data_IF_322858597223
#
_entry.id   IF_322858597223
#
_cell.length_a   1.000
_cell.length_b   1.000
_cell.length_c   1.000
_cell.angle_alpha   90.00
_cell.angle_beta   90.00
_cell.angle_gamma   90.00
#
_symmetry.space_group_name_H-M   'P 1'
#
loop_
_entity.id
_entity.type
_entity.pdbx_description
1 polymer ?
#
# COMPACT_ATOMS: atom_id res chain seq x y z
N UNK A 1 7.77 17.06 -18.49
CA UNK A 1 8.59 16.20 -18.64
C UNK A 1 8.83 16.92 -20.13
N UNK A 2 10.03 16.82 -21.20
CA UNK A 2 9.89 16.65 -22.05
C UNK A 2 10.98 15.38 -22.57
N UNK A 3 9.29 14.38 -22.90
CA UNK A 3 9.88 13.05 -23.63
C UNK A 3 10.85 13.56 -25.53
N UNK A 4 11.74 13.42 -25.08
CA UNK A 4 12.85 13.41 -25.88
C UNK A 4 12.41 12.43 -27.24
N UNK A 5 11.68 11.27 -27.30
CA UNK A 5 10.51 10.33 -27.80
C UNK A 5 10.09 11.57 -28.72
N UNK A 6 9.43 12.50 -28.37
CA UNK A 6 8.11 13.44 -28.97
C UNK A 6 8.35 14.82 -29.26
N UNK A 7 9.53 15.17 -28.92
CA UNK A 7 10.46 16.62 -29.28
C UNK A 7 10.98 16.75 -30.39
N UNK A 8 10.62 16.81 -32.06
CA UNK A 8 11.10 16.96 -33.07
C UNK A 8 10.35 15.77 -34.09
N UNK A 9 9.19 16.19 -34.44
CA UNK A 9 8.32 16.16 -35.56
C UNK A 9 7.18 15.48 -35.62
N UNK A 10 6.42 15.87 -37.18
CA UNK A 10 5.04 16.99 -37.18
C UNK A 10 4.21 16.23 -38.06
N UNK A 11 4.49 15.24 -39.20
CA UNK A 11 4.46 14.79 -40.05
C UNK A 11 3.66 12.92 -39.77
N UNK A 12 2.54 12.62 -40.36
CA UNK A 12 2.20 11.29 -40.65
C UNK A 12 3.11 9.85 -40.19
N UNK A 13 4.42 10.62 -41.47
CA UNK A 13 5.02 9.60 -41.49
C UNK A 13 5.90 8.98 -40.26
N UNK A 14 6.20 10.20 -39.73
CA UNK A 14 7.05 9.81 -38.70
C UNK A 14 6.51 9.43 -37.33
N UNK A 15 4.79 9.77 -37.33
CA UNK A 15 3.97 9.20 -36.41
C UNK A 15 3.93 7.50 -36.96
N UNK A 16 3.68 7.26 -37.91
CA UNK A 16 4.27 5.69 -38.43
C UNK A 16 4.87 5.02 -38.25
N UNK A 17 5.94 5.60 -38.46
CA UNK A 17 7.37 5.02 -38.37
C UNK A 17 7.61 5.00 -36.54
N UNK A 18 7.26 5.92 -35.55
CA UNK A 18 7.16 5.43 -34.25
C UNK A 18 5.91 4.80 -33.67
N UNK A 19 5.11 4.52 -34.57
CA UNK A 19 4.04 3.42 -33.80
C UNK A 19 4.40 2.35 -33.91
N UNK A 20 5.06 1.41 -35.13
CA UNK A 20 5.61 0.90 -36.01
C UNK A 20 6.94 0.06 -34.96
N UNK A 21 7.90 1.03 -34.42
CA UNK A 21 9.05 1.20 -33.88
C UNK A 21 8.80 2.21 -32.62
N UNK A 22 7.86 1.81 -31.24
CA UNK A 22 8.17 2.72 -30.37
C UNK A 22 9.04 2.89 -29.20
N UNK A 23 9.26 3.83 -29.38
CA UNK A 23 10.76 4.39 -28.66
C UNK A 23 10.73 3.61 -26.67
N UNK A 24 11.60 4.03 -26.41
CA UNK A 24 11.82 3.35 -24.80
C UNK A 24 10.51 3.92 -23.45
N UNK A 25 10.04 4.97 -23.98
CA UNK A 25 9.06 5.80 -23.06
C UNK A 25 7.90 5.51 -23.67
N UNK A 26 7.61 5.04 -24.83
CA UNK A 26 6.20 4.50 -25.00
C UNK A 26 6.10 2.81 -24.87
N UNK A 27 6.73 2.10 -23.93
CA UNK A 27 6.88 1.10 -23.70
C UNK A 27 6.45 0.60 -22.40
N UNK A 28 5.63 -0.52 -22.10
CA UNK A 28 5.22 -0.39 -20.65
C UNK A 28 6.29 -0.58 -19.66
N UNK A 29 6.27 -0.05 -18.55
CA UNK A 29 6.86 0.01 -17.30
C UNK A 29 6.33 -0.53 -16.42
N UNK A 30 7.04 -1.97 -16.16
CA UNK A 30 6.59 -3.06 -15.27
C UNK A 30 7.21 -2.31 -13.52
N UNK A 31 6.73 -3.00 -12.62
CA UNK A 31 6.78 -2.84 -11.65
C UNK A 31 7.33 -3.91 -10.95
N UNK A 32 8.99 -3.91 -10.77
CA UNK A 32 9.96 -4.74 -10.10
C UNK A 32 9.98 -4.87 -8.48
N UNK A 33 8.77 -5.79 -7.75
CA UNK A 33 8.75 -5.76 -6.37
C UNK A 33 9.73 -7.05 -6.17
N UNK A 34 10.91 -6.44 -4.66
CA UNK A 34 11.89 -7.06 -4.84
C UNK A 34 11.46 -7.37 -3.11
N UNK A 35 11.27 -8.37 -2.74
CA UNK A 35 11.29 -8.73 -0.93
C UNK A 35 12.42 -9.11 -0.46
N UNK A 36 13.61 -9.24 -0.60
CA UNK A 36 15.07 -9.72 -0.21
C UNK A 36 15.88 -8.41 -1.12
N UNK A 37 16.35 -7.63 -1.04
CA UNK A 37 17.45 -7.11 -1.91
C UNK A 37 18.81 -7.17 -1.35
N UNK A 38 19.34 -7.97 -0.27
CA UNK A 38 20.41 -8.39 0.00
C UNK A 38 20.67 -9.42 -0.71
N UNK A 39 19.26 -10.54 -1.11
CA UNK A 39 19.63 -11.68 -1.11
C UNK A 39 20.36 -12.12 -2.78
N UNK A 40 20.00 -11.23 -3.97
CA UNK A 40 20.33 -11.10 -5.22
C UNK A 40 21.30 -10.96 -5.61
N UNK A 41 22.03 -11.40 -5.96
CA UNK A 41 23.93 -11.43 -6.35
C UNK A 41 23.19 -10.64 -7.43
N UNK A 42 24.67 -10.16 -8.46
CA UNK A 42 24.52 -8.85 -8.93
C UNK A 42 24.49 -9.93 -10.64
N UNK A 43 25.11 -11.22 -11.09
CA UNK A 43 24.39 -11.46 -11.52
C UNK A 43 22.64 -12.24 -11.87
N UNK A 44 22.31 -12.42 -10.87
CA UNK A 44 20.78 -12.45 -10.98
C UNK A 44 19.94 -11.34 -11.28
N UNK A 45 20.40 -9.96 -10.40
CA UNK A 45 19.93 -8.81 -11.18
C UNK A 45 19.88 -8.36 -12.49
N UNK A 46 20.99 -8.76 -12.83
CA UNK A 46 21.70 -8.52 -14.40
C UNK A 46 20.16 -9.39 -15.34
N UNK A 47 20.39 -10.63 -14.94
CA UNK A 47 19.48 -11.89 -15.72
C UNK A 47 17.88 -11.49 -15.56
N UNK A 48 17.43 -11.08 -14.70
CA UNK A 48 16.19 -10.49 -14.64
C UNK A 48 15.53 -8.74 -15.09
N UNK A 49 16.82 -8.07 -15.59
CA UNK A 49 16.91 -6.78 -16.30
C UNK A 49 16.84 -7.19 -17.68
N UNK A 50 17.31 -8.47 -18.15
CA UNK A 50 17.35 -8.68 -19.31
C UNK A 50 16.44 -9.62 -19.90
N UNK A 51 15.70 -9.98 -18.85
CA UNK A 51 14.20 -10.85 -19.42
C UNK A 51 13.44 -9.25 -19.84
N UNK A 52 13.80 -8.67 -18.51
CA UNK A 52 12.65 -7.22 -18.80
C UNK A 52 12.85 -6.70 -20.49
N UNK A 53 14.15 -6.40 -20.52
CA UNK A 53 15.28 -6.20 -22.41
C UNK A 53 14.09 -6.99 -23.37
N UNK A 54 14.19 -8.49 -23.09
CA UNK A 54 13.51 -9.52 -23.67
C UNK A 54 12.21 -9.62 -24.03
N UNK A 55 11.58 -9.02 -22.89
CA UNK A 55 9.83 -9.11 -23.10
C UNK A 55 9.43 -7.40 -23.63
N UNK A 56 10.30 -6.90 -24.15
CA UNK A 56 10.14 -5.36 -24.89
C UNK A 56 10.05 -4.09 -23.86
N UNK A 57 10.34 -4.57 -22.81
CA UNK A 57 10.62 -3.28 -21.49
C UNK A 57 11.49 -2.13 -22.19
N UNK A 58 11.03 -0.94 -22.22
CA UNK A 58 12.01 0.42 -21.87
C UNK A 58 12.86 0.65 -20.65
N UNK A 59 12.05 0.33 -19.91
CA UNK A 59 11.43 1.65 -18.38
C UNK A 59 11.63 0.05 -17.28
N UNK A 60 12.00 0.15 -16.24
CA UNK A 60 11.69 -0.71 -15.20
C UNK A 60 11.70 0.29 -13.92
N UNK A 61 10.52 0.09 -12.91
CA UNK A 61 9.84 0.78 -11.93
C UNK A 61 10.19 -0.01 -10.47
N UNK A 62 11.54 0.37 -9.60
CA UNK A 62 12.10 -0.69 -8.94
C UNK A 62 10.88 -0.01 -7.48
N UNK A 63 10.62 -0.90 -6.81
CA UNK A 63 9.83 -1.04 -5.43
C UNK A 63 10.20 -2.01 -4.69
N UNK A 64 11.09 -1.51 -3.66
CA UNK A 64 11.44 -2.47 -2.11
C UNK A 64 10.15 -2.39 -1.76
N UNK A 65 9.85 -4.01 -1.09
CA UNK A 65 8.55 -4.55 -0.56
C UNK A 65 9.23 -4.01 0.82
N UNK A 66 7.99 -4.03 1.88
CA UNK A 66 8.42 -4.19 3.38
C UNK A 66 9.20 -5.64 4.39
N UNK A 67 10.57 -5.39 4.50
CA UNK A 67 10.85 -6.64 4.87
C UNK A 67 11.28 -6.17 6.45
N UNK A 68 10.56 -5.57 7.33
CA UNK A 68 10.69 -5.05 8.68
C UNK A 68 11.78 -3.61 8.79
N UNK A 69 12.02 -3.56 7.39
CA UNK A 69 12.58 -1.86 7.97
C UNK A 69 13.71 -1.87 7.90
N UNK A 70 14.79 -3.16 7.80
CA UNK A 70 16.25 -3.32 7.96
C UNK A 70 17.03 -2.80 6.89
N UNK A 71 16.70 -2.76 5.69
CA UNK A 71 17.41 -2.63 4.73
C UNK A 71 17.11 -1.45 3.87
N UNK A 72 16.18 -1.01 4.02
CA UNK A 72 15.94 0.18 3.15
C UNK A 72 16.31 1.47 3.75
N UNK A 73 16.71 1.90 2.26
CA UNK A 73 18.00 2.72 2.54
C UNK A 73 19.23 3.09 3.46
N UNK A 74 19.39 1.92 3.80
CA UNK A 74 20.90 1.38 4.43
C UNK A 74 21.83 1.50 3.69
N UNK A 75 23.02 1.44 3.81
CA UNK A 75 24.12 0.88 2.68
C UNK A 75 24.08 -0.26 2.02
N UNK A 76 23.42 -1.43 2.79
CA UNK A 76 23.36 -2.39 1.61
C UNK A 76 22.46 -2.30 0.55
N UNK A 77 20.86 -1.55 0.76
CA UNK A 77 20.01 -0.93 -0.29
C UNK A 77 20.70 -0.22 -1.02
N UNK A 78 21.56 0.57 -1.12
CA UNK A 78 22.44 1.57 -1.99
C UNK A 78 23.37 0.64 -2.85
N UNK A 79 24.04 -0.16 -1.84
CA UNK A 79 25.16 -1.37 -2.97
C UNK A 79 24.17 -1.88 -4.00
N UNK A 80 22.93 -2.54 -3.57
CA UNK A 80 21.83 -3.20 -4.19
C UNK A 80 21.43 -2.46 -5.49
N UNK A 81 21.29 -1.52 -5.03
CA UNK A 81 20.63 -0.63 -6.17
C UNK A 81 21.48 0.08 -7.16
N UNK A 82 23.13 0.08 -6.49
CA UNK A 82 24.21 0.61 -7.42
C UNK A 82 24.27 -0.52 -8.56
N UNK A 83 23.96 -2.03 -8.19
CA UNK A 83 24.42 -3.06 -9.13
C UNK A 83 23.11 -3.29 -10.06
N UNK A 84 21.79 -3.21 -9.63
CA UNK A 84 20.88 -2.72 -10.60
C UNK A 84 21.05 -1.15 -11.78
N UNK A 85 21.69 -0.41 -10.88
CA UNK A 85 21.94 0.85 -12.19
C UNK A 85 22.88 0.31 -13.08
N UNK A 86 24.08 -0.37 -12.22
CA UNK A 86 25.07 -0.69 -13.19
C UNK A 86 24.83 -1.62 -14.35
N UNK A 87 24.02 -2.43 -14.25
CA UNK A 87 23.11 -3.67 -15.12
C UNK A 87 22.28 -3.15 -15.98
N UNK A 88 21.18 -2.43 -15.54
CA UNK A 88 20.36 -1.49 -16.63
C UNK A 88 21.12 -0.36 -17.48
N UNK A 89 22.10 -0.16 -17.15
CA UNK A 89 22.79 0.60 -18.04
C UNK A 89 23.73 -0.17 -19.05
N UNK A 90 24.24 -1.02 -19.01
CA UNK A 90 24.82 -1.81 -19.56
C UNK A 90 23.96 -2.51 -20.43
N UNK A 91 22.48 -2.88 -20.18
CA UNK A 91 21.40 -2.83 -21.42
C UNK A 91 20.59 -1.92 -21.56
N UNK A 92 20.77 -0.82 -21.61
CA UNK A 92 20.14 0.42 -22.60
C UNK A 92 18.78 0.45 -21.40
N UNK A 93 18.45 0.21 -20.24
CA UNK A 93 17.26 0.23 -19.72
C UNK A 93 17.13 1.66 -18.94
N UNK A 94 16.14 2.39 -18.90
CA UNK A 94 15.81 3.03 -18.07
C UNK A 94 15.24 2.89 -16.70
N UNK A 95 15.10 3.47 -15.82
CA UNK A 95 15.22 2.55 -13.91
C UNK A 95 14.12 3.96 -13.35
N UNK A 96 13.15 3.75 -13.04
CA UNK A 96 12.45 4.64 -12.16
C UNK A 96 13.05 4.29 -10.70
N UNK A 97 12.83 4.50 -9.98
CA UNK A 97 13.25 4.15 -8.47
C UNK A 97 12.02 5.07 -7.87
N UNK A 98 11.83 3.80 -6.70
CA UNK A 98 10.23 4.20 -5.99
C UNK A 98 11.04 5.02 -5.05
N UNK A 99 10.64 5.76 -4.43
CA UNK A 99 10.87 6.77 -3.05
C UNK A 99 9.97 5.93 -1.68
N UNK A 100 9.48 5.10 -1.88
CA UNK A 100 9.01 4.81 -0.94
C UNK A 100 9.24 2.84 -0.86
N UNK A 101 8.89 2.12 0.26
CA UNK A 101 8.93 0.77 0.76
C UNK A 101 7.94 -0.16 1.29
N UNK A 102 7.31 -0.58 0.10
CA UNK A 102 5.98 -1.11 0.16
C UNK A 102 4.95 -0.62 -0.10
N UNK A 103 3.73 -0.99 -0.22
CA UNK A 103 2.42 -0.09 -0.68
C UNK A 103 1.57 -0.11 0.23
N UNK A 104 0.91 0.77 0.79
CA UNK A 104 0.45 2.14 0.60
C UNK A 104 1.80 2.75 0.67
N UNK A 105 1.57 3.94 0.14
CA UNK A 105 2.81 5.14 0.80
C UNK A 105 2.39 5.56 2.35
N UNK A 106 4.05 6.35 2.45
CA UNK A 106 3.82 7.20 3.60
C UNK A 106 4.54 6.53 4.90
N UNK A 107 4.75 5.20 5.27
CA UNK A 107 5.40 5.08 6.12
C UNK A 107 6.88 4.95 6.13
N UNK A 108 7.54 5.53 5.21
CA UNK A 108 9.19 5.44 4.64
C UNK A 108 9.58 4.18 5.69
N UNK A 109 8.89 3.36 5.30
CA UNK A 109 9.78 1.83 5.84
C UNK A 109 10.27 2.05 7.48
N UNK A 110 9.03 2.88 7.93
CA UNK A 110 9.12 2.73 10.03
C UNK A 110 10.04 3.47 9.84
N UNK A 111 11.05 3.98 8.92
CA UNK A 111 12.64 4.60 9.32
C UNK A 111 12.40 6.27 9.76
N UNK A 112 10.97 6.29 10.00
CA UNK A 112 10.73 7.81 11.18
C UNK A 112 10.32 7.42 12.05
N UNK A 113 9.59 6.32 12.86
CA UNK A 113 9.00 6.45 13.94
C UNK A 113 9.36 6.53 14.85
N UNK A 114 10.29 6.81 15.36
CA UNK A 114 11.08 7.68 16.47
C UNK A 114 11.26 9.32 16.56
N UNK A 115 10.36 9.81 15.67
CA UNK A 115 10.24 11.02 15.19
C UNK A 115 9.32 11.59 14.79
N UNK A 116 8.93 11.88 16.13
CA UNK A 116 7.69 12.31 16.60
C UNK A 116 6.91 13.88 15.56
N UNK A 117 8.16 14.68 15.14
CA UNK A 117 7.69 15.58 14.38
C UNK A 117 7.16 15.43 12.63
N UNK A 118 7.90 13.91 11.90
CA UNK A 118 6.87 13.30 11.04
C UNK A 118 6.04 12.31 10.83
N UNK A 119 5.41 12.55 12.09
CA UNK A 119 4.33 11.70 12.42
C UNK A 119 2.79 12.28 11.49
N UNK A 120 2.58 11.51 10.71
CA UNK A 120 0.72 12.01 10.64
C UNK A 120 0.01 12.03 11.33
N UNK A 121 -0.59 13.53 11.24
CA UNK A 121 -1.77 13.76 12.26
C UNK A 121 -2.99 14.04 11.23
N UNK A 122 -4.25 13.43 12.42
CA UNK A 122 -5.20 13.48 11.78
C UNK A 122 -6.47 13.65 12.98
N UNK A 123 -7.86 14.18 12.50
CA UNK A 123 -8.57 14.75 13.34
C UNK A 123 -8.86 13.10 14.19
N UNK A 124 -8.71 13.20 15.58
CA UNK A 124 -9.77 12.00 16.55
C UNK A 124 -10.96 13.00 17.09
N UNK A 125 -12.14 11.65 17.17
CA UNK A 125 -12.96 12.06 17.52
C UNK A 125 -13.16 11.22 19.16
N UNK A 126 -13.29 11.85 20.46
CA UNK A 126 -13.59 11.18 21.79
C UNK A 126 -14.79 11.79 22.11
N UNK A 127 -14.99 10.57 22.81
CA UNK A 127 -16.59 11.38 23.72
C UNK A 127 -15.61 11.78 25.20
N UNK A 128 -16.68 12.35 25.80
CA UNK A 128 -16.33 12.96 27.10
C UNK A 128 -17.87 13.35 27.93
N UNK A 129 -18.36 12.80 29.25
CA UNK A 129 -18.87 13.55 30.00
C UNK A 129 -18.81 14.88 30.25
N UNK A 130 -19.65 15.73 31.10
CA UNK A 130 -19.18 17.12 31.33
C UNK A 130 -20.59 17.27 32.19
N UNK A 131 -19.78 18.32 33.57
CA UNK A 131 -20.83 18.97 33.97
C UNK A 131 -20.89 20.52 33.68
N UNK A 132 -22.11 21.24 33.95
CA UNK A 132 -22.09 22.82 33.18
C UNK A 132 -21.07 22.96 34.66
N UNK A 133 -20.35 24.13 34.19
CA UNK A 133 -19.46 24.89 34.59
C UNK A 133 -17.83 24.13 34.48
N UNK A 134 -17.83 23.05 33.38
CA UNK A 134 -16.47 22.42 33.28
C UNK A 134 -15.85 23.23 32.31
N UNK A 135 -14.82 23.33 32.54
CA UNK A 135 -13.96 23.52 31.66
C UNK A 135 -13.37 22.59 30.91
N UNK A 136 -13.57 22.44 29.61
CA UNK A 136 -12.46 21.95 28.19
C UNK A 136 -11.14 21.89 28.15
N UNK A 137 -10.40 20.88 28.20
CA UNK A 137 -9.08 20.60 27.64
C UNK A 137 -9.43 21.08 26.25
N UNK A 138 -7.92 22.36 26.11
CA UNK A 138 -7.98 22.77 24.69
C UNK A 138 -7.15 22.49 24.06
N UNK A 139 -5.80 21.72 24.61
CA UNK A 139 -4.34 20.98 23.55
C UNK A 139 -5.40 20.22 22.21
N UNK A 140 -4.67 20.73 21.44
CA UNK A 140 -5.09 20.31 20.16
C UNK A 140 -6.69 20.21 19.35
N UNK A 141 -7.55 21.02 20.57
CA UNK A 141 -9.19 21.16 20.44
C UNK A 141 -9.67 21.82 19.19
N UNK A 142 -10.09 20.95 18.02
CA UNK A 142 -10.65 22.32 16.67
C UNK A 142 -11.94 22.15 17.03
N UNK A 143 -12.80 21.47 18.02
CA UNK A 143 -14.15 20.86 17.67
C UNK A 143 -14.86 20.31 18.92
N UNK A 144 -16.11 20.97 19.37
CA UNK A 144 -16.72 19.74 20.64
C UNK A 144 -18.60 20.21 20.06
N UNK A 145 -18.84 19.12 20.47
CA UNK A 145 -20.53 18.87 19.69
C UNK A 145 -21.37 18.50 21.05
N UNK A 146 -22.46 18.67 20.97
CA UNK A 146 -23.33 18.30 21.95
C UNK A 146 -24.16 16.68 21.46
N UNK A 147 -24.02 15.97 22.27
CA UNK A 147 -24.44 14.45 22.30
C UNK A 147 -25.91 14.43 22.85
N UNK A 148 -27.05 13.73 22.10
CA UNK A 148 -27.00 13.52 20.59
C UNK A 148 -27.51 14.72 20.02
N UNK A 149 -26.83 14.71 19.02
CA UNK A 149 -27.48 16.27 17.90
C UNK A 149 -26.27 16.53 16.98
N UNK A 150 -25.14 16.76 17.23
CA UNK A 150 -24.05 17.11 16.89
C UNK A 150 -24.24 18.86 16.58
N UNK A 151 -24.56 19.57 17.50
CA UNK A 151 -24.65 20.86 17.49
C UNK A 151 -23.10 21.13 17.80
N UNK A 152 -22.56 22.36 17.00
CA UNK A 152 -21.39 22.97 17.61
C UNK A 152 -21.53 23.36 18.93
N UNK A 153 -20.68 23.43 20.24
CA UNK A 153 -20.50 23.52 21.32
C UNK A 153 -19.60 25.27 21.09
N UNK A 154 -19.71 26.38 20.75
CA UNK A 154 -19.14 27.58 20.62
C UNK A 154 -17.70 28.05 21.74
N UNK A 155 -16.76 28.13 20.90
CA UNK A 155 -15.32 27.94 21.60
C UNK A 155 -15.45 29.07 22.69
N UNK A 156 -16.65 30.23 22.53
CA UNK A 156 -16.37 30.53 24.11
C UNK A 156 -17.11 29.97 25.45
N UNK A 157 -17.80 28.92 25.19
CA UNK A 157 -18.49 28.09 25.97
C UNK A 157 -17.50 26.78 26.26
N UNK A 158 -16.32 26.48 25.91
CA UNK A 158 -15.71 25.85 26.19
C UNK A 158 -14.97 26.12 27.94
N UNK A 159 -14.78 27.32 27.86
CA UNK A 159 -14.20 27.96 29.67
C UNK A 159 -15.20 26.77 30.84
N UNK A 160 -16.59 27.43 30.04
CA UNK A 160 -17.73 26.67 31.04
C UNK A 160 -18.49 26.25 30.40
N UNK A 161 -18.84 24.64 30.61
CA UNK A 161 -20.00 23.98 29.85
C UNK A 161 -21.08 24.60 29.71
N UNK A 162 -22.36 25.09 29.30
CA UNK A 162 -23.41 25.22 29.87
C UNK A 162 -24.38 24.63 30.76
N UNK A 163 -24.55 23.33 30.46
CA UNK A 163 -24.80 22.24 31.06
C UNK A 163 -24.34 20.68 31.10
N UNK A 164 -25.19 20.27 32.08
CA UNK A 164 -24.64 18.71 32.05
C UNK A 164 -25.00 17.76 30.57
N UNK A 165 -23.93 17.20 30.26
CA UNK A 165 -24.16 16.41 28.96
C UNK A 165 -23.27 15.54 29.01
N UNK A 166 -23.06 14.90 27.38
CA UNK A 166 -21.61 14.29 26.70
C UNK A 166 -21.90 15.26 25.49
N UNK A 167 -20.35 14.89 25.30
CA UNK A 167 -19.67 15.57 23.94
C UNK A 167 -18.47 15.24 22.96
N UNK A 168 -18.88 15.22 21.71
CA UNK A 168 -18.10 14.63 20.90
C UNK A 168 -17.03 15.61 20.56
N UNK A 169 -15.96 15.32 21.21
CA UNK A 169 -14.30 16.22 21.31
C UNK A 169 -13.74 15.79 20.04
N UNK A 170 -13.67 16.79 18.79
CA UNK A 170 -12.72 16.46 18.16
C UNK A 170 -11.31 16.88 18.11
N UNK A 171 -10.18 16.69 18.10
CA UNK A 171 -8.94 17.07 18.27
C UNK A 171 -7.95 17.01 17.13
N UNK A 172 -6.77 17.61 16.81
CA UNK A 172 -6.07 16.76 16.18
C UNK A 172 -4.59 16.29 16.81
N UNK A 173 -4.77 14.99 16.26
CA UNK A 173 -3.38 13.99 17.30
C UNK A 173 -2.85 13.35 16.05
N UNK A 174 -2.27 12.71 16.50
CA UNK A 174 -0.74 12.16 15.78
C UNK A 174 -2.23 10.34 15.22
N UNK A 175 -2.35 10.42 13.60
CA UNK A 175 -3.29 9.34 13.54
C UNK A 175 -2.06 8.11 13.72
N UNK A 176 -3.45 6.94 14.70
CA UNK A 176 -2.74 5.92 15.09
C UNK A 176 -2.60 5.34 13.77
N UNK A 177 -1.51 4.49 13.84
CA UNK A 177 -0.53 3.47 12.78
C UNK A 177 -1.39 2.34 12.67
N UNK A 178 -1.55 1.49 11.74
CA UNK A 178 -2.41 0.68 11.50
C UNK A 178 -2.48 -0.34 12.94
N UNK A 179 -1.07 -0.37 13.37
CA UNK A 179 -2.02 -0.75 15.18
C UNK A 179 -2.08 0.05 16.01
N UNK A 180 -3.81 0.71 15.82
CA UNK A 180 -4.55 1.19 16.68
C UNK A 180 -5.84 1.40 16.48
N UNK A 181 -6.67 0.44 15.95
CA UNK A 181 -8.16 0.37 15.75
C UNK A 181 -8.10 -0.34 17.71
N UNK A 182 -7.51 0.04 18.14
CA UNK A 182 -8.27 -0.60 19.73
C UNK A 182 -9.36 -0.32 20.32
N UNK A 183 -10.37 -1.23 20.31
CA UNK A 183 -11.50 -0.87 20.91
C UNK A 183 -10.98 -0.90 22.42
N UNK A 184 -11.36 0.37 23.33
CA UNK A 184 -11.11 0.71 24.25
C UNK A 184 -12.64 0.25 25.08
N UNK A 185 -12.17 -1.09 25.96
CA UNK A 185 -13.44 -1.19 26.75
C UNK A 185 -13.72 -2.23 26.38
N UNK A 186 -14.03 -3.48 26.47
CA UNK A 186 -15.09 -4.47 27.32
C UNK A 186 -13.91 -6.35 27.22
N UNK A 187 -13.74 -6.17 28.10
CA UNK A 187 -12.82 -7.72 28.20
C UNK A 187 -13.23 -9.02 27.47
N UNK A 188 -12.61 -9.59 26.57
CA UNK A 188 -13.21 -10.64 25.74
C UNK A 188 -12.93 -11.31 27.44
N UNK A 189 -13.86 -12.58 27.95
CA UNK A 189 -14.50 -13.11 28.79
C UNK A 189 -13.64 -14.62 28.95
N UNK A 190 -12.29 -15.24 29.59
CA UNK A 190 -11.97 -16.17 29.35
C UNK A 190 -12.89 -17.67 28.77
N UNK A 191 -12.02 -18.47 27.94
CA UNK A 191 -12.59 -19.65 27.14
C UNK A 191 -12.51 -20.67 28.48
N UNK A 192 -13.69 -21.30 29.58
CA UNK A 192 -13.85 -22.25 29.84
C UNK A 192 -14.90 -21.87 30.59
N UNK A 193 -15.91 -22.09 30.83
CA UNK A 193 -17.62 -22.48 31.86
C UNK A 193 -18.30 -22.95 30.87
N UNK A 194 -18.43 -24.38 30.85
CA UNK A 194 -19.64 -25.00 31.28
C UNK A 194 -21.29 -24.92 30.11
N UNK A 195 -21.10 -25.71 28.89
CA UNK A 195 -22.39 -26.60 28.81
C UNK A 195 -23.84 -25.89 28.95
N UNK A 196 -23.94 -25.41 27.28
CA UNK A 196 -25.78 -25.51 27.12
C UNK A 196 -25.59 -25.81 25.68
N UNK A 197 -26.14 -27.04 25.48
CA UNK A 197 -26.06 -27.54 24.00
C UNK A 197 -27.78 -27.26 23.38
N UNK A 198 -27.11 -26.25 22.16
CA UNK A 198 -28.46 -26.32 21.00
C UNK A 198 -27.65 -26.65 19.57
N UNK A 199 -28.41 -27.93 19.38
CA UNK A 199 -28.02 -28.60 18.39
C UNK A 199 -28.84 -28.06 17.05
N UNK A 200 -27.68 -27.92 15.80
CA UNK A 200 -28.32 -27.95 14.87
C UNK A 200 -27.50 -29.05 13.74
N UNK A 201 -28.50 -29.81 13.37
CA UNK A 201 -28.16 -31.21 12.77
C UNK A 201 -27.42 -30.65 11.39
N UNK A 202 -26.52 -31.16 10.46
CA UNK A 202 -26.02 -31.60 9.48
C UNK A 202 -25.17 -32.81 8.93
N UNK A 203 -25.98 -33.91 8.98
CA UNK A 203 -25.78 -35.24 9.19
C UNK A 203 -24.42 -35.38 7.87
N UNK A 204 -23.67 -36.08 7.95
CA UNK A 204 -22.84 -36.83 7.04
C UNK A 204 -23.62 -38.28 6.89
N UNK A 205 -23.21 -38.75 5.78
CA UNK A 205 -24.38 -40.12 5.84
C UNK A 205 -23.06 -40.82 4.26
N UNK A 206 -21.98 -41.16 3.75
CA UNK A 206 -21.65 -41.44 2.71
C UNK A 206 -21.91 -42.11 1.48
N UNK A 207 -21.23 -42.07 0.29
CA UNK A 207 -21.48 -43.01 -1.05
C UNK A 207 -20.33 -42.58 -2.17
N UNK A 208 -20.09 -43.56 -3.18
CA UNK A 208 -18.37 -43.66 -3.73
C UNK A 208 -18.74 -43.36 -4.86
N UNK A 209 -17.95 -42.51 -5.95
CA UNK A 209 -17.13 -42.74 -6.79
C UNK A 209 -17.77 -42.70 -8.22
N UNK A 210 -17.31 -41.84 -9.36
CA UNK A 210 -15.84 -42.55 -9.57
C UNK A 210 -15.07 -40.81 -10.42
N UNK A 211 -13.46 -40.77 -10.27
CA UNK A 211 -12.98 -40.20 -11.30
C UNK A 211 -12.91 -40.04 -12.65
N UNK A 212 -13.57 -38.98 -13.94
CA UNK A 212 -13.30 -38.87 -14.93
C UNK A 212 -12.10 -37.96 -15.31
N UNK A 213 -11.25 -38.51 -16.20
CA UNK A 213 -10.54 -38.06 -16.81
C UNK A 213 -10.59 -36.78 -18.02
N UNK A 214 -9.98 -35.54 -17.53
CA UNK A 214 -9.70 -34.52 -18.65
C UNK A 214 -8.99 -34.69 -19.83
N UNK A 215 -9.12 -35.20 -20.81
CA UNK A 215 -8.19 -35.10 -21.91
C UNK A 215 -7.35 -33.59 -22.28
N UNK A 216 -6.44 -33.61 -23.11
CA UNK A 216 -5.67 -32.60 -23.37
C UNK A 216 -5.94 -32.39 -25.20
N UNK A 217 -6.55 -31.24 -25.08
CA UNK A 217 -6.89 -31.08 -26.48
C UNK A 217 -5.91 -30.17 -27.86
N UNK A 218 -4.60 -31.04 -28.16
CA UNK A 218 -3.94 -30.28 -29.03
C UNK A 218 -4.04 -29.95 -30.33
N UNK A 219 -4.08 -28.24 -30.43
CA UNK A 219 -4.37 -28.17 -32.13
C UNK A 219 -3.65 -28.10 -32.63
N UNK A 220 -3.37 -28.90 -34.26
CA UNK A 220 -2.46 -29.18 -34.91
C UNK A 220 -2.59 -28.05 -35.63
N UNK A 221 -1.64 -27.51 -37.03
CA UNK A 221 -1.73 -26.40 -37.56
C UNK A 221 -2.24 -27.13 -39.24
N UNK A 222 -2.86 -26.12 -39.77
CA UNK A 222 -3.62 -26.80 -41.63
C UNK A 222 -2.05 -27.18 -42.11
N UNK A 223 -2.60 -28.37 -43.34
CA UNK A 223 -2.08 -28.29 -44.02
C UNK A 223 -1.87 -27.49 -45.25
N UNK A 224 -1.05 -27.25 -46.03
CA UNK A 224 -1.07 -26.47 -47.44
C UNK A 224 -1.12 -27.20 -48.47
N UNK A 225 -1.92 -27.28 -49.35
CA UNK A 225 -1.92 -27.94 -50.60
C UNK A 225 -2.21 -26.99 -52.05
N UNK A 226 -1.41 -27.41 -52.96
CA UNK A 226 -1.25 -27.03 -54.44
C UNK A 226 -0.92 -25.61 -54.63
#
# INVERSE_FOLDING_TARGET
MNNPDIAGSKTLADLAARFEAPGPTARPVPFWLFNEPDRAGPEELHRQLEEFRRQGTGTVCTLPMFDGGDTYLRDSYWAFMGHICASARRLGLQLWIADECGCPSGSAAMTLSGEPGFASVGLQASRLQVRAGQALEREQLVGAYTLPGFEPLPASAWNAVPRDGELLLVRVGTTPGRTGAQRTGAGRPPPGAGSGTLSHGHGVGPDRVPRGHLAQTTRQPPATAA
#
